data_IF_434555467953
#
_entry.id   IF_434555467953
#
_cell.length_a   1.000
_cell.length_b   1.000
_cell.length_c   1.000
_cell.angle_alpha   90.00
_cell.angle_beta   90.00
_cell.angle_gamma   90.00
#
_symmetry.space_group_name_H-M   'P 1'
#
loop_
_entity.id
_entity.type
_entity.pdbx_description
1 polymer ?
#
# COMPACT_ATOMS: atom_id res chain seq x y z
N UNK A 1 -8.68 -1.17 -21.72
CA UNK A 1 -6.70 -1.00 -22.43
C UNK A 1 -6.43 0.39 -22.43
N UNK A 2 -6.52 1.53 -23.31
CA UNK A 2 -6.04 2.30 -23.34
C UNK A 2 -6.21 3.34 -22.29
N UNK A 3 -7.56 3.78 -22.03
CA UNK A 3 -7.62 5.34 -20.78
C UNK A 3 -6.74 4.95 -19.30
N UNK A 4 -7.36 3.67 -19.12
CA UNK A 4 -6.52 2.96 -17.57
C UNK A 4 -4.57 3.55 -18.21
N UNK A 5 -3.82 3.31 -19.09
CA UNK A 5 -2.68 3.26 -19.47
C UNK A 5 -2.81 4.88 -18.74
N UNK A 6 -3.26 5.46 -19.63
CA UNK A 6 -3.30 7.27 -19.87
C UNK A 6 -3.27 7.92 -18.54
N UNK A 7 -3.90 7.36 -17.33
CA UNK A 7 -4.27 7.50 -16.28
C UNK A 7 -3.18 7.46 -15.32
N UNK A 8 -2.71 6.45 -15.44
CA UNK A 8 -1.06 6.11 -14.94
C UNK A 8 0.10 6.65 -15.54
N UNK A 9 0.22 7.00 -16.62
CA UNK A 9 1.37 7.73 -17.77
C UNK A 9 0.84 9.24 -17.35
N UNK A 10 -0.15 9.84 -16.88
CA UNK A 10 -0.06 11.15 -16.25
C UNK A 10 -0.08 11.37 -15.09
N UNK A 11 0.26 10.36 -14.23
CA UNK A 11 0.94 10.65 -12.68
C UNK A 11 2.27 11.13 -12.57
N UNK A 12 2.50 12.35 -12.51
CA UNK A 12 4.03 12.57 -12.29
C UNK A 12 4.73 12.15 -11.28
N UNK A 13 5.90 11.23 -11.49
CA UNK A 13 6.32 10.27 -10.25
C UNK A 13 8.20 11.44 -9.92
N UNK A 14 7.51 13.03 -8.62
CA UNK A 14 9.05 12.68 -8.24
C UNK A 14 9.80 12.29 -7.09
N UNK A 15 10.79 11.82 -7.19
CA UNK A 15 11.57 11.11 -6.31
C UNK A 15 12.68 12.25 -5.61
N UNK A 16 12.07 11.93 -4.35
CA UNK A 16 13.56 12.11 -3.21
C UNK A 16 14.10 10.66 -2.23
N UNK A 17 15.37 11.12 -2.36
CA UNK A 17 15.87 9.92 -2.03
C UNK A 17 16.26 10.39 -0.19
N UNK A 18 16.07 8.76 0.80
CA UNK A 18 16.77 9.17 1.95
C UNK A 18 17.40 7.59 2.38
N UNK A 19 19.03 8.24 2.41
CA UNK A 19 19.77 6.53 2.78
C UNK A 19 19.10 5.84 4.08
N UNK A 20 19.45 5.06 4.94
CA UNK A 20 19.25 4.14 6.14
C UNK A 20 19.81 2.94 6.17
N UNK A 21 20.82 2.37 7.07
CA UNK A 21 21.28 1.12 6.93
C UNK A 21 20.76 0.17 7.72
N UNK A 22 20.73 -1.43 7.33
CA UNK A 22 20.17 -3.26 7.93
C UNK A 22 20.57 -3.19 9.10
N UNK A 23 19.75 -3.87 9.67
CA UNK A 23 20.01 -4.85 10.97
C UNK A 23 19.19 -6.14 11.20
N UNK A 24 20.07 -7.05 11.85
CA UNK A 24 19.20 -8.49 11.25
C UNK A 24 18.72 -9.10 12.16
N UNK A 25 17.49 -9.68 11.79
CA UNK A 25 16.10 -10.71 11.74
C UNK A 25 16.77 -11.42 12.77
N UNK A 26 15.26 -11.72 14.08
CA UNK A 26 15.83 -12.91 14.93
C UNK A 26 14.53 -13.43 15.03
N UNK A 27 13.92 -14.92 14.69
CA UNK A 27 12.49 -15.17 14.87
C UNK A 27 12.05 -15.40 16.19
N UNK A 28 11.12 -16.05 16.42
CA UNK A 28 10.43 -16.99 17.34
C UNK A 28 8.62 -17.15 17.20
N UNK A 29 8.59 -18.40 16.85
CA UNK A 29 6.94 -19.14 16.25
C UNK A 29 6.14 -18.67 17.59
N UNK A 30 5.07 -18.41 17.51
CA UNK A 30 3.59 -19.15 18.42
C UNK A 30 2.31 -18.61 17.49
N UNK A 31 1.78 -19.87 17.65
CA UNK A 31 0.44 -19.63 16.39
C UNK A 31 -0.72 -19.95 17.85
N UNK A 32 -1.69 -18.87 17.77
CA UNK A 32 -2.99 -18.30 18.12
C UNK A 32 -4.31 -17.81 17.45
N UNK A 33 -4.97 -18.50 17.39
CA UNK A 33 -5.92 -18.06 15.89
C UNK A 33 -6.57 -16.53 16.33
N UNK A 34 -6.47 -15.62 15.46
CA UNK A 34 -7.65 -15.52 14.89
C UNK A 34 -9.04 -14.89 15.67
N UNK A 35 -9.25 -13.48 16.03
CA UNK A 35 -10.19 -12.80 16.77
C UNK A 35 -10.31 -11.82 16.67
N UNK A 36 -8.96 -10.80 16.05
CA UNK A 36 -9.03 -9.17 16.97
C UNK A 36 -9.27 -8.35 15.71
N UNK A 37 -9.27 -8.73 14.26
CA UNK A 37 -9.90 -7.86 12.92
C UNK A 37 -11.31 -7.80 12.88
N UNK A 38 -11.66 -6.39 13.36
CA UNK A 38 -13.33 -6.14 12.78
C UNK A 38 -13.05 -6.43 11.00
N UNK A 39 -13.34 -7.33 10.54
CA UNK A 39 -13.75 -7.81 8.61
C UNK A 39 -13.66 -6.54 8.06
N UNK A 40 -13.03 -5.68 7.69
CA UNK A 40 -13.04 -4.22 6.99
C UNK A 40 -13.75 -4.93 5.52
N UNK A 41 -15.03 -4.00 5.69
CA UNK A 41 -16.27 -4.79 4.79
C UNK A 41 -15.29 -4.45 3.11
N UNK A 42 -14.72 -4.44 2.81
CA UNK A 42 -13.65 -4.10 1.85
C UNK A 42 -12.70 -5.88 1.56
N UNK A 43 -12.49 -6.13 2.83
CA UNK A 43 -12.01 -7.49 2.63
C UNK A 43 -12.96 -8.30 1.44
N UNK A 44 -14.23 -8.90 1.41
CA UNK A 44 -15.98 -9.16 1.28
C UNK A 44 -16.22 -8.40 0.13
N UNK A 45 -15.28 -7.66 -0.23
CA UNK A 45 -15.62 -6.93 -1.97
C UNK A 45 -14.02 -7.07 -2.42
N UNK A 46 -13.33 -7.41 -2.17
CA UNK A 46 -12.08 -7.41 -2.49
C UNK A 46 -12.10 -9.42 -2.69
N UNK A 47 -12.34 -10.38 -1.89
CA UNK A 47 -12.49 -11.61 -1.95
C UNK A 47 -13.81 -12.27 -3.36
N UNK A 48 -14.70 -11.37 -2.94
CA UNK A 48 -15.79 -11.82 -4.47
C UNK A 48 -15.23 -11.39 -5.90
N UNK A 49 -14.58 -10.54 -5.47
CA UNK A 49 -13.77 -10.15 -7.50
C UNK A 49 -12.58 -11.42 -7.29
N UNK A 50 -13.12 -12.79 -7.52
CA UNK A 50 -11.76 -13.72 -7.43
C UNK A 50 -10.67 -13.26 -8.35
N UNK A 51 -10.53 -12.24 -9.50
CA UNK A 51 -9.49 -11.58 -9.90
C UNK A 51 -9.64 -10.31 -10.25
N UNK A 52 -9.39 -9.15 -9.02
CA UNK A 52 -9.21 -8.32 -9.75
C UNK A 52 -8.05 -7.70 -10.64
N UNK A 53 -8.08 -7.17 -11.30
CA UNK A 53 -7.62 -6.15 -11.87
C UNK A 53 -7.68 -4.68 -11.91
N UNK A 54 -5.92 -4.24 -12.94
CA UNK A 54 -6.17 -2.89 -12.74
C UNK A 54 -7.65 -1.90 -13.14
N UNK A 55 -8.12 -2.32 -14.09
CA UNK A 55 -9.59 -1.83 -15.10
C UNK A 55 -10.65 -1.74 -14.56
N UNK A 56 -10.25 -2.90 -12.68
CA UNK A 56 -11.59 -2.91 -12.01
C UNK A 56 -11.36 -1.54 -11.03
N UNK A 57 -10.44 -0.97 -10.63
CA UNK A 57 -10.03 0.10 -9.94
C UNK A 57 -9.83 1.51 -10.61
N UNK A 58 -10.29 2.38 -9.73
CA UNK A 58 -10.96 3.57 -10.16
C UNK A 58 -10.07 4.56 -9.08
N UNK A 59 -9.02 4.95 -10.02
CA UNK A 59 -8.07 5.97 -8.72
C UNK A 59 -8.27 6.89 -8.96
N UNK A 60 -8.22 7.50 -7.24
CA UNK A 60 -9.05 8.82 -6.99
C UNK A 60 -8.33 10.04 -6.90
N UNK A 61 -6.63 9.68 -6.12
CA UNK A 61 -5.82 10.80 -5.91
C UNK A 61 -4.58 9.96 -5.67
N UNK A 62 -3.35 10.69 -5.28
CA UNK A 62 -2.22 10.03 -4.43
C UNK A 62 -2.37 10.25 -3.36
N UNK A 63 -2.04 9.63 -2.60
CA UNK A 63 -1.34 9.65 -1.23
C UNK A 63 -0.37 9.54 -0.73
N UNK A 64 0.83 9.03 -1.32
CA UNK A 64 2.02 9.56 -1.27
C UNK A 64 2.85 9.07 -2.35
N UNK A 65 4.48 9.23 -2.61
CA UNK A 65 5.32 8.69 -3.12
C UNK A 65 6.27 8.42 -2.07
N UNK A 66 6.89 7.38 -2.37
CA UNK A 66 8.28 6.62 -1.88
C UNK A 66 9.11 6.08 -2.52
N UNK A 67 10.47 5.36 -2.45
CA UNK A 67 11.32 5.30 -2.99
C UNK A 67 11.13 4.66 -3.84
N UNK A 68 10.06 3.29 -3.81
CA UNK A 68 10.08 2.15 -5.15
C UNK A 68 8.55 2.31 -5.26
N UNK A 69 7.75 3.85 -5.36
CA UNK A 69 6.52 3.65 -5.78
C UNK A 69 5.90 4.18 -5.30
N UNK A 70 4.59 4.67 -5.84
CA UNK A 70 3.77 5.91 -5.48
C UNK A 70 2.25 5.00 -4.90
N UNK A 71 1.56 5.49 -3.97
CA UNK A 71 0.39 5.12 -3.45
C UNK A 71 -0.65 6.03 -3.56
N UNK A 72 -1.57 5.66 -4.25
CA UNK A 72 -2.93 6.24 -4.94
C UNK A 72 -4.04 5.82 -3.80
N UNK A 73 -5.21 6.41 -3.36
CA UNK A 73 -6.50 5.87 -2.95
C UNK A 73 -7.35 5.40 -4.17
N UNK A 74 -7.97 4.04 -3.79
CA UNK A 74 -8.32 3.57 -5.33
C UNK A 74 -10.06 3.13 -5.03
N UNK A 75 -10.86 3.10 -5.48
CA UNK A 75 -12.14 2.69 -5.45
C UNK A 75 -12.04 1.18 -6.00
N UNK A 76 -13.08 0.14 -5.52
CA UNK A 76 -13.02 -0.92 -6.13
C UNK A 76 -14.83 -0.73 -7.40
N UNK A 77 -14.48 -0.60 -7.93
CA UNK A 77 -15.39 -1.09 -9.18
C UNK A 77 -16.25 -1.92 -8.89
N UNK A 78 -18.06 -1.71 -9.02
CA UNK A 78 -18.58 -2.54 -8.68
C UNK A 78 -18.84 -3.47 -6.89
N UNK A 79 -18.03 -2.60 -6.42
CA UNK A 79 -18.36 -3.23 -4.82
C UNK A 79 -19.28 -2.71 -4.67
N UNK A 80 -19.25 -3.00 -3.07
CA UNK A 80 -20.65 -2.35 -2.17
C UNK A 80 -20.42 -0.78 -1.93
N UNK A 81 -21.29 0.06 -1.83
CA UNK A 81 -20.66 0.75 -2.18
C UNK A 81 -19.54 1.79 -1.06
N UNK A 82 -18.53 2.36 -1.79
CA UNK A 82 -17.69 3.16 -1.27
C UNK A 82 -16.47 2.19 -0.36
N UNK A 83 -16.25 0.90 -0.91
CA UNK A 83 -15.00 0.30 -1.07
C UNK A 83 -13.77 1.15 -1.24
N UNK A 84 -12.79 1.58 -0.42
CA UNK A 84 -11.48 2.11 -0.91
C UNK A 84 -10.74 1.31 -0.09
N UNK A 85 -9.07 1.60 -1.12
CA UNK A 85 -8.35 0.74 -0.83
C UNK A 85 -6.59 2.23 -0.77
N UNK A 86 -5.24 1.32 -0.44
CA UNK A 86 -4.77 2.22 -0.43
C UNK A 86 -3.82 1.36 -1.63
N UNK A 87 -3.68 1.40 -3.33
CA UNK A 87 -2.76 1.03 -3.99
C UNK A 87 -1.58 1.68 -4.40
N UNK A 88 -0.54 0.49 -3.97
CA UNK A 88 0.97 1.02 -4.04
C UNK A 88 1.45 0.43 -5.93
N UNK A 89 1.67 1.33 -6.43
CA UNK A 89 1.83 1.24 -7.57
C UNK A 89 3.34 1.15 -8.16
N UNK A 90 4.15 0.12 -8.61
CA UNK A 90 5.73 0.40 -8.96
C UNK A 90 6.27 -0.15 -10.14
N UNK A 91 6.39 0.60 -11.20
CA UNK A 91 7.00 0.73 -12.05
C UNK A 91 8.45 -0.56 -12.27
N UNK A 92 7.88 -1.40 -13.07
CA UNK A 92 8.92 -2.36 -13.52
C UNK A 92 10.60 -2.25 -13.41
N UNK A 93 10.49 -1.34 -14.75
CA UNK A 93 11.33 -0.96 -15.22
C UNK A 93 12.37 0.14 -15.08
N UNK A 94 11.70 0.92 -13.86
CA UNK A 94 12.16 1.71 -12.79
C UNK A 94 12.98 1.13 -11.66
N UNK A 95 12.31 0.19 -11.55
CA UNK A 95 13.19 -0.70 -10.35
C UNK A 95 13.78 -1.26 -10.84
N UNK A 96 14.20 -1.85 -11.83
CA UNK A 96 15.42 -2.98 -12.94
C UNK A 96 16.38 -1.95 -13.08
N UNK A 97 15.75 -0.45 -13.55
CA UNK A 97 17.29 0.33 -14.58
C UNK A 97 17.85 1.03 -12.48
N UNK A 98 17.39 0.94 -11.76
CA UNK A 98 17.76 1.66 -10.16
C UNK A 98 18.25 0.44 -9.67
N UNK A 99 17.86 -1.15 -9.92
CA UNK A 99 18.43 -2.44 -9.13
C UNK A 99 18.13 -2.16 -7.60
N UNK A 100 16.02 -1.72 -7.65
CA UNK A 100 15.36 -2.26 -6.61
C UNK A 100 14.35 -3.09 -6.75
N UNK A 101 14.72 -4.39 -7.53
CA UNK A 101 13.54 -5.48 -7.44
C UNK A 101 13.57 -6.45 -6.72
N UNK A 102 14.82 -6.37 -6.01
CA UNK A 102 14.62 -7.19 -4.37
C UNK A 102 13.85 -6.57 -3.57
N UNK A 103 13.91 -5.48 -3.66
CA UNK A 103 13.65 -4.74 -1.72
C UNK A 103 11.93 -3.96 -2.44
N UNK A 104 11.09 -4.69 -3.92
CA UNK A 104 9.87 -4.77 -4.40
C UNK A 104 9.48 -6.04 -3.84
N UNK A 105 10.06 -6.96 -4.19
CA UNK A 105 10.16 -8.55 -4.13
C UNK A 105 9.97 -8.41 -2.62
N UNK A 106 10.89 -8.20 -1.61
CA UNK A 106 11.26 -8.57 -0.10
C UNK A 106 9.31 -7.41 0.55
N UNK A 107 9.20 -6.44 -0.04
CA UNK A 107 8.33 -5.44 0.74
C UNK A 107 6.99 -7.04 0.21
N UNK A 108 7.07 -7.03 -0.86
CA UNK A 108 5.27 -7.93 -1.03
C UNK A 108 5.60 -9.23 -0.03
N UNK A 109 6.59 -9.76 -0.08
CA UNK A 109 7.09 -11.25 0.51
C UNK A 109 6.57 -10.74 2.20
N UNK A 110 7.06 -9.63 2.87
CA UNK A 110 6.76 -9.33 4.08
C UNK A 110 5.26 -9.37 4.39
N UNK A 111 4.67 -8.09 3.61
CA UNK A 111 3.00 -8.29 3.76
C UNK A 111 2.50 -9.25 3.32
N UNK A 112 2.33 -10.40 2.29
CA UNK A 112 1.88 -11.55 2.51
C UNK A 112 1.90 -12.26 3.76
N UNK A 113 3.13 -12.42 4.55
CA UNK A 113 3.39 -12.79 5.28
C UNK A 113 2.96 -11.93 7.07
N UNK A 114 2.23 -11.01 6.59
CA UNK A 114 1.47 -10.39 7.74
C UNK A 114 0.08 -10.44 8.09
N UNK A 115 -0.44 -10.88 9.29
CA UNK A 115 -1.81 -10.78 9.70
C UNK A 115 -1.91 -9.99 11.64
N UNK A 116 -1.79 -8.73 11.03
CA UNK A 116 -1.78 -7.97 12.62
C UNK A 116 -2.50 -7.05 12.62
N UNK A 117 -3.58 -6.74 13.66
CA UNK A 117 -4.02 -5.86 14.09
C UNK A 117 -3.48 -4.27 13.91
N UNK A 118 -2.46 -4.38 13.43
CA UNK A 118 -1.67 -2.71 13.79
C UNK A 118 -1.12 -2.77 12.44
N UNK A 119 -1.10 -3.44 11.11
CA UNK A 119 -0.47 -3.38 10.24
C UNK A 119 -1.62 -3.51 9.23
N UNK A 120 -1.24 -2.56 8.15
CA UNK A 120 -2.06 -2.51 6.74
C UNK A 120 -1.95 -4.32 6.55
N UNK A 121 -3.31 -4.52 6.10
CA UNK A 121 -3.72 -6.04 5.45
C UNK A 121 -3.28 -5.97 3.94
N UNK A 122 -2.91 -6.88 3.67
CA UNK A 122 -2.35 -7.36 2.01
C UNK A 122 -3.69 -7.47 1.88
N UNK A 123 -4.81 -7.12 0.45
CA UNK A 123 -5.95 -7.83 0.00
C UNK A 123 -5.34 -8.58 -1.62
N UNK A 124 -4.38 -8.03 -2.32
CA UNK A 124 -4.55 -8.37 -3.68
C UNK A 124 -3.03 -7.70 -4.05
N UNK A 125 -2.46 -8.86 -4.73
CA UNK A 125 -1.51 -8.34 -5.72
C UNK A 125 -2.03 -8.38 -7.09
N UNK A 126 -1.71 -7.21 -7.76
CA UNK A 126 -1.79 -7.16 -9.63
C UNK A 126 -0.58 -6.51 -10.09
N UNK A 127 -0.35 -7.93 -10.89
CA UNK A 127 0.68 -7.81 -11.67
C UNK A 127 0.50 -7.57 -13.27
N UNK A 128 0.99 -6.59 -13.97
CA UNK A 128 1.00 -6.29 -15.53
C UNK A 128 2.33 -6.11 -16.02
N UNK A 129 2.08 -6.33 -17.30
CA UNK A 129 3.77 -6.30 -17.84
C UNK A 129 4.63 -4.97 -17.32
N UNK A 130 4.10 -3.91 -17.14
CA UNK A 130 4.78 -2.29 -16.69
C UNK A 130 4.60 -2.45 -15.40
N UNK A 131 3.56 -2.76 -14.80
CA UNK A 131 3.40 -2.38 -13.20
C UNK A 131 3.05 -3.15 -12.18
N UNK A 132 3.86 -3.70 -11.36
CA UNK A 132 3.60 -4.13 -9.60
C UNK A 132 2.47 -3.52 -8.93
N UNK A 133 1.51 -4.22 -8.66
CA UNK A 133 0.59 -3.02 -7.57
C UNK A 133 0.65 -3.92 -6.28
N UNK A 134 0.10 -3.24 -5.01
CA UNK A 134 0.05 -4.01 -4.22
C UNK A 134 -1.66 -3.33 -3.33
N UNK A 135 -2.47 -4.04 -3.25
CA UNK A 135 -3.61 -3.19 -2.51
C UNK A 135 -3.70 -3.83 -0.69
N UNK A 136 -4.10 -2.50 -0.10
CA UNK A 136 -3.93 -2.79 1.12
C UNK A 136 -5.31 -1.88 1.91
N UNK A 137 -5.12 -2.02 3.25
CA UNK A 137 -6.09 -1.15 3.57
C UNK A 137 -5.80 0.17 3.70
N UNK A 138 -6.71 0.67 3.25
CA UNK A 138 -6.54 2.79 3.14
C UNK A 138 -6.69 2.97 4.86
N UNK A 139 -5.74 3.98 5.32
CA UNK A 139 -5.85 4.37 6.54
C UNK A 139 -5.97 5.71 6.66
N UNK A 140 -7.22 6.03 6.72
CA UNK A 140 -7.67 8.02 6.74
C UNK A 140 -7.01 8.51 7.73
N UNK A 141 -6.69 8.50 8.59
CA UNK A 141 -5.70 9.24 9.45
C UNK A 141 -4.34 9.60 8.70
N UNK A 142 -3.94 8.86 7.89
CA UNK A 142 -2.76 9.68 7.22
C UNK A 142 -1.30 9.32 7.48
N UNK A 143 -0.17 9.69 7.38
CA UNK A 143 0.90 10.14 8.14
C UNK A 143 1.28 10.74 9.85
N UNK A 144 1.99 9.50 10.54
CA UNK A 144 2.06 10.30 11.92
C UNK A 144 3.28 11.45 11.66
N UNK A 145 4.02 11.42 10.78
CA UNK A 145 5.27 12.20 10.45
C UNK A 145 4.78 13.84 9.89
N UNK A 146 3.84 13.64 9.04
CA UNK A 146 2.97 14.64 8.74
C UNK A 146 2.21 14.89 10.10
N UNK A 147 1.39 14.40 10.88
CA UNK A 147 0.42 14.99 11.61
C UNK A 147 1.42 15.69 12.75
N UNK A 148 2.58 15.12 13.22
CA UNK A 148 3.56 15.70 14.14
C UNK A 148 4.34 16.83 13.77
N UNK A 149 4.43 17.02 12.26
CA UNK A 149 4.98 18.42 12.08
C UNK A 149 3.78 19.54 12.18
N UNK A 150 2.31 19.29 12.27
CA UNK A 150 1.58 19.97 12.36
C UNK A 150 1.20 20.30 14.33
N UNK A 151 1.91 19.53 14.69
CA UNK A 151 1.83 19.73 16.37
C UNK A 151 3.17 20.78 17.31
N UNK A 152 2.53 21.81 18.08
CA UNK A 152 3.55 22.50 18.84
C UNK A 152 4.79 21.88 18.73
N UNK A 153 5.88 22.56 18.56
CA UNK A 153 7.19 21.81 19.11
C UNK A 153 7.50 20.49 18.49
N UNK A 154 6.84 20.18 17.16
CA UNK A 154 6.51 18.86 16.61
C UNK A 154 6.51 17.77 17.41
N UNK A 155 5.73 18.06 18.79
CA UNK A 155 5.64 16.61 19.40
C UNK A 155 4.51 16.64 19.89
N UNK A 156 3.97 15.10 19.97
CA UNK A 156 2.17 15.02 20.63
C UNK A 156 2.16 15.61 22.21
N UNK A 157 1.03 15.91 22.59
CA UNK A 157 1.05 15.37 23.99
C UNK A 157 0.79 14.28 24.66
N UNK A 158 1.42 14.29 25.88
CA UNK A 158 1.53 13.20 26.23
C UNK A 158 0.30 12.09 26.68
N UNK A 159 -0.02 12.87 27.22
CA UNK A 159 -1.96 12.12 27.01
C UNK A 159 -2.69 11.52 25.36
N UNK A 160 -1.48 11.56 24.56
CA UNK A 160 -2.14 11.36 23.12
C UNK A 160 -1.19 10.16 22.63
N UNK A 161 -0.16 9.47 23.99
CA UNK A 161 0.90 8.63 23.92
C UNK A 161 0.32 7.14 24.44
#
# INVERSE_FOLDING_TARGET
MQQCIDDLDNLSFTTTSTTVPETKRSTSSSSEASNLVPRDPCWHAIRRASALTLEDLRFIHRLGSGDIGSVYLVEVKGGSSGCVLAAKVMDKKELMSRKKESRARIEREILESLDHPFLPTLYATLDCPRWSCLLTEFCPGGDLHVLRQRQPDRRFHEAAV
#
